data_IF_176441256503
#
_entry.id   IF_176441256503
#
_cell.length_a   1.000
_cell.length_b   1.000
_cell.length_c   1.000
_cell.angle_alpha   90.00
_cell.angle_beta   90.00
_cell.angle_gamma   90.00
#
_symmetry.space_group_name_H-M   'P 1'
#
loop_
_entity.id
_entity.type
_entity.pdbx_description
1 polymer ?
#
# COMPACT_ATOMS: atom_id res chain seq x y z
N UNK A 1 70.19 -5.45 23.22
CA UNK A 1 71.39 -6.74 23.71
C UNK A 1 70.86 -6.35 24.65
N UNK A 2 69.96 -7.87 25.97
CA UNK A 2 70.20 -9.06 24.78
C UNK A 2 68.90 -10.09 25.38
N UNK A 3 68.17 -10.44 24.16
CA UNK A 3 67.54 -12.24 24.68
C UNK A 3 66.80 -12.53 25.30
N UNK A 4 65.60 -13.37 25.27
CA UNK A 4 65.36 -14.52 24.78
C UNK A 4 65.99 -15.48 25.83
N UNK A 5 65.51 -16.66 26.26
CA UNK A 5 64.22 -17.89 25.81
C UNK A 5 64.05 -18.81 26.96
N UNK A 6 62.84 -19.48 27.39
CA UNK A 6 62.09 -19.53 26.28
C UNK A 6 60.31 -20.00 27.61
N UNK A 7 59.68 -20.60 27.26
CA UNK A 7 58.39 -20.73 28.36
C UNK A 7 57.74 -22.39 28.04
N UNK A 8 57.71 -23.02 29.09
CA UNK A 8 56.86 -24.02 29.19
C UNK A 8 56.46 -24.61 30.60
N UNK A 9 55.05 -24.95 30.44
CA UNK A 9 54.28 -26.40 31.63
C UNK A 9 55.16 -27.28 32.51
N UNK A 10 53.81 -27.51 33.69
CA UNK A 10 53.75 -28.79 34.06
C UNK A 10 52.44 -28.51 35.57
N UNK A 11 51.24 -28.76 35.06
CA UNK A 11 50.61 -29.62 36.39
C UNK A 11 50.38 -29.04 37.81
N UNK A 12 49.70 -29.28 38.41
CA UNK A 12 48.47 -30.72 38.53
C UNK A 12 47.77 -30.49 39.49
N UNK A 13 45.88 -30.69 39.20
CA UNK A 13 45.13 -31.16 39.62
C UNK A 13 44.85 -31.72 41.21
N UNK A 14 43.94 -31.61 42.14
CA UNK A 14 43.70 -31.98 43.06
C UNK A 14 42.11 -31.30 44.09
N UNK A 15 41.52 -32.18 44.61
CA UNK A 15 40.51 -32.19 45.50
C UNK A 15 39.50 -31.48 45.31
N UNK A 16 38.23 -32.10 44.50
CA UNK A 16 37.03 -31.34 45.22
C UNK A 16 36.61 -31.17 46.65
N UNK A 17 35.87 -30.47 47.38
CA UNK A 17 35.07 -30.79 48.26
C UNK A 17 33.72 -30.23 48.19
N UNK A 18 32.39 -30.79 48.05
CA UNK A 18 31.01 -30.12 47.97
C UNK A 18 30.87 -29.38 48.87
N UNK A 19 29.51 -28.63 48.82
CA UNK A 19 28.08 -28.22 48.95
C UNK A 19 27.82 -27.93 48.08
N UNK A 20 26.38 -28.05 47.86
CA UNK A 20 25.46 -27.47 46.46
C UNK A 20 24.51 -26.92 47.94
N UNK A 21 23.63 -25.99 47.66
CA UNK A 21 21.89 -25.68 47.61
C UNK A 21 21.47 -24.81 46.91
N UNK A 22 20.58 -25.36 45.76
CA UNK A 22 19.58 -24.67 45.63
C UNK A 22 19.12 -23.48 45.34
N UNK A 23 20.10 -23.13 44.11
CA UNK A 23 20.00 -21.49 43.23
C UNK A 23 18.17 -22.21 42.46
N UNK A 24 16.99 -21.06 42.40
CA UNK A 24 15.96 -21.36 42.08
C UNK A 24 15.82 -21.53 40.57
N UNK A 25 14.98 -22.40 39.81
CA UNK A 25 15.07 -22.73 38.83
C UNK A 25 14.13 -20.94 38.63
N UNK A 26 15.12 -19.98 38.01
CA UNK A 26 14.44 -19.07 37.17
C UNK A 26 13.50 -19.32 35.64
N UNK A 27 12.45 -19.89 36.05
CA UNK A 27 11.26 -19.85 34.67
C UNK A 27 10.96 -18.65 34.15
N UNK A 28 11.77 -18.13 34.45
CA UNK A 28 11.83 -16.44 33.31
C UNK A 28 11.00 -16.31 31.89
N UNK A 29 9.53 -16.48 31.99
CA UNK A 29 9.20 -17.02 30.98
C UNK A 29 9.39 -15.90 29.81
N UNK A 30 10.65 -15.60 29.13
CA UNK A 30 11.55 -14.74 27.58
C UNK A 30 10.24 -14.96 26.74
N UNK A 31 9.24 -13.98 26.90
CA UNK A 31 8.16 -13.65 25.99
C UNK A 31 8.81 -12.82 25.04
N UNK A 32 9.42 -13.72 23.97
CA UNK A 32 9.83 -13.13 22.74
C UNK A 32 8.59 -12.54 21.88
N UNK A 33 8.73 -11.27 22.62
CA UNK A 33 7.82 -10.69 21.52
C UNK A 33 8.39 -10.18 20.09
N UNK A 34 7.34 -11.18 19.15
CA UNK A 34 7.85 -10.89 17.99
C UNK A 34 7.52 -9.52 17.56
N UNK A 35 8.15 -8.78 17.53
CA UNK A 35 7.65 -7.35 17.32
C UNK A 35 8.26 -7.66 15.54
N UNK A 36 6.77 -7.84 15.51
CA UNK A 36 6.82 -7.88 13.46
C UNK A 36 6.73 -6.12 13.37
N UNK A 37 7.10 -5.80 12.18
CA UNK A 37 7.00 -4.13 11.95
C UNK A 37 6.02 -3.80 12.16
N UNK A 38 6.14 -2.70 13.17
CA UNK A 38 4.74 -2.15 13.65
C UNK A 38 4.39 -1.24 12.44
N UNK A 39 3.66 -1.58 11.76
CA UNK A 39 2.40 -0.96 10.91
C UNK A 39 2.67 0.20 11.09
N UNK A 40 3.24 1.34 9.80
CA UNK A 40 3.33 2.86 10.24
C UNK A 40 1.60 3.00 10.95
N UNK A 41 1.40 3.98 11.47
CA UNK A 41 0.50 4.54 12.33
C UNK A 41 -0.31 5.37 10.59
N UNK A 42 -1.45 4.96 10.45
CA UNK A 42 -2.18 5.86 8.84
C UNK A 42 -2.52 7.34 9.20
N UNK A 43 -1.99 7.95 8.17
CA UNK A 43 -1.93 9.52 8.14
C UNK A 43 -2.99 9.85 7.05
N UNK A 44 -3.38 11.16 7.42
CA UNK A 44 -4.24 11.53 6.57
C UNK A 44 -2.95 12.13 5.48
N UNK A 45 -3.59 12.20 3.85
CA UNK A 45 -2.40 12.62 3.05
C UNK A 45 -2.78 14.11 2.80
N UNK A 46 -2.83 14.77 1.46
CA UNK A 46 -3.24 15.33 0.85
C UNK A 46 -4.69 15.95 0.48
N UNK A 47 -5.51 16.26 1.09
CA UNK A 47 -7.32 16.02 1.48
C UNK A 47 -7.57 16.12 -0.30
N UNK A 48 -8.35 15.28 -0.74
CA UNK A 48 -9.34 15.34 -2.12
C UNK A 48 -10.28 16.42 -2.29
N UNK A 49 -9.99 17.14 -3.14
CA UNK A 49 -10.63 18.42 -3.75
C UNK A 49 -11.04 17.69 -4.91
N UNK A 50 -12.18 17.28 -5.78
CA UNK A 50 -12.93 16.63 -6.87
C UNK A 50 -14.38 17.45 -6.84
N UNK A 51 -14.77 17.66 -8.09
CA UNK A 51 -16.09 18.02 -8.44
C UNK A 51 -16.94 16.47 -8.54
N UNK A 52 -18.16 16.90 -9.38
CA UNK A 52 -19.25 15.78 -9.84
C UNK A 52 -19.25 16.02 -11.58
N UNK A 53 -19.38 15.23 -12.06
CA UNK A 53 -19.27 14.72 -13.45
C UNK A 53 -19.17 16.33 -14.10
N UNK A 54 -17.33 16.45 -14.32
CA UNK A 54 -17.08 17.25 -14.98
C UNK A 54 -16.72 16.85 -16.69
N UNK A 55 -16.13 18.41 -17.70
CA UNK A 55 -15.97 18.01 -18.62
C UNK A 55 -14.88 17.47 -19.11
N UNK A 56 -14.53 17.08 -20.17
CA UNK A 56 -13.22 16.01 -20.88
C UNK A 56 -12.05 16.41 -20.61
N UNK A 57 -11.04 16.10 -20.58
CA UNK A 57 -9.65 16.55 -20.09
C UNK A 57 -8.94 16.32 -20.90
N UNK A 58 -8.93 17.74 -21.68
CA UNK A 58 -7.59 18.06 -22.71
C UNK A 58 -6.98 18.68 -21.77
N UNK A 59 -6.25 19.27 -22.40
CA UNK A 59 -4.58 19.44 -21.53
C UNK A 59 -4.76 21.13 -21.18
N UNK A 60 -5.90 21.69 -21.89
CA UNK A 60 -6.68 22.85 -21.77
C UNK A 60 -7.62 23.23 -19.90
N UNK A 61 -8.19 21.81 -20.33
CA UNK A 61 -9.20 21.32 -18.91
C UNK A 61 -8.42 21.32 -17.94
N UNK A 62 -7.10 20.29 -17.67
CA UNK A 62 -6.42 19.90 -16.82
C UNK A 62 -5.48 21.21 -16.33
N UNK A 63 -5.40 21.88 -17.24
CA UNK A 63 -4.34 23.04 -16.60
C UNK A 63 -5.51 24.10 -15.85
N UNK A 64 -6.66 24.21 -16.18
CA UNK A 64 -7.60 25.00 -15.49
C UNK A 64 -7.83 24.25 -14.27
N UNK A 65 -7.80 23.15 -14.30
CA UNK A 65 -8.24 22.35 -12.96
C UNK A 65 -6.81 22.61 -12.26
N UNK A 66 -6.05 22.16 -12.55
CA UNK A 66 -4.42 22.53 -11.60
C UNK A 66 -4.31 24.02 -11.07
N UNK A 67 -5.20 25.00 -11.72
CA UNK A 67 -4.87 26.25 -11.65
C UNK A 67 -5.84 26.41 -10.55
N UNK A 68 -6.94 25.90 -10.90
CA UNK A 68 -7.86 25.97 -10.13
C UNK A 68 -8.03 25.12 -8.36
N UNK A 69 -7.07 24.76 -7.86
CA UNK A 69 -6.44 23.89 -7.10
C UNK A 69 -7.06 22.26 -7.14
N UNK A 70 -7.51 22.15 -7.87
CA UNK A 70 -8.01 20.70 -7.45
C UNK A 70 -6.96 20.07 -7.87
N UNK A 71 -7.73 18.44 -7.06
CA UNK A 71 -6.81 17.52 -7.14
C UNK A 71 -6.73 15.89 -7.05
N UNK A 72 -8.13 15.84 -7.47
CA UNK A 72 -8.57 14.63 -8.11
C UNK A 72 -9.67 15.10 -9.18
N UNK A 73 -9.90 14.58 -10.55
CA UNK A 73 -10.40 15.00 -11.38
C UNK A 73 -11.19 13.95 -12.01
N UNK A 74 -12.39 13.95 -12.93
CA UNK A 74 -12.78 12.93 -13.76
C UNK A 74 -11.84 12.59 -15.15
N UNK A 75 -11.92 11.50 -15.43
CA UNK A 75 -11.45 11.08 -16.21
C UNK A 75 -11.85 9.53 -17.10
N UNK A 76 -11.25 9.24 -18.39
CA UNK A 76 -11.77 8.12 -18.81
C UNK A 76 -10.62 7.62 -19.22
N UNK A 77 -9.92 6.29 -20.03
CA UNK A 77 -8.73 5.65 -19.46
C UNK A 77 -8.10 6.34 -21.01
N UNK A 78 -8.81 7.10 -21.98
CA UNK A 78 -7.84 7.92 -22.74
C UNK A 78 -7.68 9.28 -22.34
N UNK A 79 -7.91 9.44 -20.82
CA UNK A 79 -7.46 10.65 -20.83
C UNK A 79 -6.42 10.92 -19.33
N UNK A 80 -5.91 9.30 -19.28
CA UNK A 80 -4.88 9.51 -17.69
C UNK A 80 -3.69 10.47 -17.69
N UNK A 81 -3.37 10.22 -19.23
CA UNK A 81 -1.92 10.58 -19.43
C UNK A 81 -1.61 11.99 -19.42
N UNK A 82 -2.97 13.04 -19.76
CA UNK A 82 -3.45 14.26 -19.65
C UNK A 82 -3.64 14.36 -18.47
N UNK A 83 -4.38 13.90 -17.31
CA UNK A 83 -4.28 14.39 -15.57
C UNK A 83 -2.90 14.11 -15.09
N UNK A 84 -2.31 12.98 -15.47
CA UNK A 84 -0.71 12.59 -15.09
C UNK A 84 0.07 14.12 -15.13
N UNK A 85 -0.01 14.72 -17.13
CA UNK A 85 1.33 15.54 -17.09
C UNK A 85 1.02 16.71 -16.58
N UNK A 86 -0.26 16.93 -15.91
CA UNK A 86 -0.90 18.37 -15.43
C UNK A 86 -0.67 18.12 -13.87
N UNK A 87 0.20 17.25 -13.49
CA UNK A 87 -0.19 16.71 -11.98
C UNK A 87 -1.02 16.53 -11.04
N UNK A 88 -2.09 16.12 -11.85
CA UNK A 88 -3.60 15.61 -11.39
C UNK A 88 -3.80 14.45 -10.96
N UNK A 89 -4.46 13.91 -10.50
CA UNK A 89 -4.82 12.12 -10.14
C UNK A 89 -6.33 12.08 -10.84
N UNK A 90 -6.46 11.07 -11.38
CA UNK A 90 -7.65 10.75 -11.79
C UNK A 90 -8.35 9.63 -11.44
N UNK A 91 -10.06 10.13 -11.26
CA UNK A 91 -11.28 9.21 -10.86
C UNK A 91 -11.78 8.91 -12.05
N UNK A 92 -11.73 7.55 -12.37
CA UNK A 92 -11.65 6.41 -13.41
C UNK A 92 -13.35 6.35 -13.44
N UNK A 93 -13.86 7.05 -14.45
CA UNK A 93 -15.31 6.55 -15.54
C UNK A 93 -15.36 5.92 -16.84
N UNK A 94 -16.26 4.27 -16.78
CA UNK A 94 -16.00 3.86 -17.90
C UNK A 94 -17.02 3.12 -17.97
N UNK A 95 -18.31 3.03 -18.93
CA UNK A 95 -19.33 2.65 -19.10
C UNK A 95 -19.22 0.78 -18.86
N UNK A 96 -17.65 0.25 -18.75
CA UNK A 96 -18.05 -0.99 -18.16
C UNK A 96 -18.60 -1.53 -16.99
N UNK A 97 -17.98 -0.02 -15.90
CA UNK A 97 -18.53 -0.25 -14.23
C UNK A 97 -19.23 0.93 -13.98
N UNK A 98 -19.13 1.77 -14.29
CA UNK A 98 -20.12 3.31 -14.44
C UNK A 98 -21.33 3.09 -14.85
N UNK A 99 -22.35 3.83 -13.69
CA UNK A 99 -23.62 3.72 -13.98
C UNK A 99 -24.54 2.52 -14.09
N UNK A 100 -26.01 2.77 -14.57
CA UNK A 100 -26.99 1.86 -14.42
C UNK A 100 -26.70 0.59 -14.76
N UNK A 101 -26.11 0.23 -15.25
CA UNK A 101 -25.78 -1.01 -15.63
C UNK A 101 -24.36 -2.07 -14.93
N UNK A 102 -23.49 -1.05 -14.31
CA UNK A 102 -22.46 -1.49 -13.75
C UNK A 102 -22.41 -3.08 -13.31
N UNK A 103 -23.18 -3.32 -12.66
CA UNK A 103 -23.43 -4.67 -11.62
C UNK A 103 -23.96 -5.71 -12.84
N UNK A 104 -24.17 -5.55 -13.62
CA UNK A 104 -24.68 -6.45 -14.62
C UNK A 104 -23.64 -6.25 -15.76
N UNK A 105 -22.59 -6.37 -15.42
CA UNK A 105 -21.02 -6.66 -16.04
C UNK A 105 -20.48 -7.74 -15.45
N UNK A 106 -20.67 -7.77 -13.98
CA UNK A 106 -20.17 -9.11 -13.04
C UNK A 106 -21.01 -10.64 -13.66
N UNK A 107 -22.41 -10.56 -14.17
CA UNK A 107 -23.10 -11.67 -14.50
C UNK A 107 -23.02 -11.92 -15.74
N UNK A 108 -21.95 -11.32 -16.73
CA UNK A 108 -21.59 -11.62 -18.11
C UNK A 108 -20.28 -11.52 -17.96
N UNK A 109 -19.88 -13.29 -18.63
CA UNK A 109 -18.52 -13.20 -18.74
C UNK A 109 -17.71 -12.54 -19.78
N UNK A 110 -18.21 -12.16 -20.97
CA UNK A 110 -17.74 -11.04 -21.75
C UNK A 110 -17.38 -10.11 -21.05
N UNK A 111 -18.10 -9.32 -20.80
CA UNK A 111 -18.54 -7.77 -19.75
C UNK A 111 -17.18 -8.14 -19.17
N UNK A 112 -17.21 -9.28 -17.95
CA UNK A 112 -16.46 -9.39 -16.69
C UNK A 112 -14.60 -9.53 -17.41
N UNK A 113 -14.37 -10.23 -19.12
CA UNK A 113 -13.49 -10.27 -19.47
C UNK A 113 -12.88 -8.68 -19.79
N UNK A 114 -14.11 -8.21 -20.18
CA UNK A 114 -13.27 -6.91 -20.96
C UNK A 114 -13.45 -5.70 -19.76
N UNK A 115 -13.86 -5.90 -18.29
CA UNK A 115 -13.50 -5.34 -17.26
C UNK A 115 -12.10 -5.54 -16.83
N UNK A 116 -11.81 -6.75 -16.89
CA UNK A 116 -10.12 -7.64 -16.53
C UNK A 116 -9.29 -6.65 -16.97
N UNK A 117 -9.72 -6.97 -18.66
CA UNK A 117 -8.54 -6.38 -19.51
C UNK A 117 -8.30 -5.14 -19.28
N UNK A 118 -9.44 -3.96 -18.55
CA UNK A 118 -9.29 -2.55 -18.62
C UNK A 118 -8.37 -2.58 -16.79
N UNK A 119 -9.00 -3.26 -16.09
CA UNK A 119 -8.36 -3.34 -14.37
C UNK A 119 -6.53 -3.41 -15.39
N UNK A 120 -6.44 -4.35 -15.88
CA UNK A 120 -4.86 -4.50 -16.14
C UNK A 120 -4.08 -3.69 -16.88
N UNK A 121 -4.81 -2.49 -17.35
CA UNK A 121 -4.45 -1.89 -18.09
C UNK A 121 -3.88 0.00 -17.42
N UNK A 122 -4.98 -0.10 -16.77
CA UNK A 122 -4.79 1.24 -16.15
C UNK A 122 -4.66 0.78 -14.47
N UNK A 123 -4.74 0.01 -13.61
CA UNK A 123 -4.19 0.18 -11.96
C UNK A 123 -2.70 0.02 -11.96
N UNK A 124 -2.15 0.15 -13.04
CA UNK A 124 -0.61 1.14 -12.62
C UNK A 124 -0.49 2.39 -12.96
N UNK A 125 -1.04 2.59 -13.49
CA UNK A 125 -1.12 4.41 -14.22
C UNK A 125 -0.88 5.21 -12.88
N UNK A 126 0.09 5.83 -13.46
CA UNK A 126 0.54 7.13 -12.50
C UNK A 126 -0.33 8.20 -11.19
N UNK A 127 -1.55 8.62 -12.80
CA UNK A 127 -2.07 9.60 -11.99
C UNK A 127 -3.88 8.61 -11.53
N UNK A 128 -3.73 7.32 -11.69
CA UNK A 128 -5.16 6.70 -11.62
C UNK A 128 -4.79 6.64 -9.92
N UNK A 129 -6.47 7.18 -9.55
CA UNK A 129 -6.57 7.00 -7.50
C UNK A 129 -7.67 6.12 -7.30
N UNK A 130 -8.85 6.51 -8.30
CA UNK A 130 -9.95 5.35 -7.49
C UNK A 130 -10.84 5.11 -8.83
N UNK A 131 -11.87 4.53 -9.17
CA UNK A 131 -12.47 4.37 -10.22
C UNK A 131 -14.02 4.45 -9.74
N UNK A 132 -14.81 5.00 -10.29
CA UNK A 132 -16.35 5.78 -9.99
C UNK A 132 -17.50 4.60 -10.40
N UNK A 133 -18.01 3.83 -9.75
CA UNK A 133 -18.43 2.46 -9.57
C UNK A 133 -20.49 2.68 -10.07
N UNK A 134 -20.93 2.81 -8.71
CA UNK A 134 -22.50 3.60 -8.81
C UNK A 134 -22.70 4.82 -7.87
N UNK A 135 -23.21 5.75 -8.42
CA UNK A 135 -23.14 6.81 -7.51
C UNK A 135 -25.07 6.72 -6.93
N UNK A 136 -25.42 7.41 -5.97
CA UNK A 136 -26.80 7.20 -4.67
C UNK A 136 -27.42 5.79 -4.81
N UNK A 137 -26.58 4.60 -4.67
CA UNK A 137 -27.64 3.23 -4.76
C UNK A 137 -28.70 3.03 -3.93
N UNK A 138 -29.76 2.78 -4.86
CA UNK A 138 -31.09 2.69 -4.11
C UNK A 138 -30.97 1.21 -3.06
N UNK A 139 -31.76 1.36 -2.10
CA UNK A 139 -32.01 -0.07 -1.16
C UNK A 139 -32.17 -1.11 -1.80
N UNK A 140 -32.82 -0.88 -2.89
CA UNK A 140 -32.82 -2.50 -3.92
C UNK A 140 -31.78 -2.79 -4.27
N UNK A 141 -30.23 -2.32 -4.36
CA UNK A 141 -28.94 -2.76 -4.35
C UNK A 141 -28.05 -2.81 -3.50
N UNK A 142 -28.43 -3.51 -2.80
CA UNK A 142 -27.82 -3.55 -1.75
C UNK A 142 -28.43 -5.17 -1.01
#
# INVERSE_FOLDING_TARGET
MSELVDAKTVALSLMTCAVAPLCLMMGGCASLGVGGPTRSAWHIGKPIVTYWAGPPMTDATAQQMADGGWNLVWCKESELDVAHRHGLRAYLSDPLFSGAGALATLDDPVKTERLEALIQRVKNHPALYAYHLKDEPSATTF
#
